data_IF_643422008936
#
_entry.id   IF_643422008936
#
_cell.length_a   1.000
_cell.length_b   1.000
_cell.length_c   1.000
_cell.angle_alpha   90.00
_cell.angle_beta   90.00
_cell.angle_gamma   90.00
#
_symmetry.space_group_name_H-M   'P 1'
#
loop_
_entity.id
_entity.type
_entity.pdbx_description
1 polymer ?
#
# COMPACT_ATOMS: atom_id res chain seq x y z
N UNK A 1 10.03 23.52 -24.16
CA UNK A 1 10.24 24.67 -22.55
C UNK A 1 10.36 26.20 -23.71
N UNK A 2 9.40 26.33 -22.66
CA UNK A 2 9.17 28.17 -23.21
C UNK A 2 9.83 28.83 -21.83
N UNK A 3 10.68 29.55 -22.12
CA UNK A 3 10.90 30.90 -21.65
C UNK A 3 10.99 32.32 -21.41
N UNK A 4 10.42 32.51 -20.12
CA UNK A 4 10.27 33.89 -20.36
C UNK A 4 10.69 34.60 -19.28
N UNK A 5 11.67 35.28 -19.17
CA UNK A 5 12.80 36.00 -18.25
C UNK A 5 13.27 34.58 -16.68
N UNK A 6 13.37 33.65 -17.55
CA UNK A 6 14.11 32.69 -16.48
C UNK A 6 14.96 32.89 -15.67
N UNK A 7 14.89 32.49 -14.69
CA UNK A 7 15.88 33.42 -13.22
C UNK A 7 15.81 31.92 -11.96
N UNK A 8 16.34 32.17 -11.17
CA UNK A 8 16.34 31.92 -9.95
C UNK A 8 15.27 32.69 -9.30
N UNK A 9 14.22 31.98 -8.19
CA UNK A 9 13.32 32.90 -7.85
C UNK A 9 13.98 33.84 -6.70
N UNK A 10 13.28 35.21 -6.51
CA UNK A 10 13.85 36.37 -5.69
C UNK A 10 14.01 36.34 -4.45
N UNK A 11 12.94 34.61 -4.00
CA UNK A 11 13.14 34.60 -2.44
C UNK A 11 12.78 33.09 -2.44
N UNK A 12 12.90 32.54 -2.14
CA UNK A 12 12.95 30.82 -2.24
C UNK A 12 12.07 30.08 -0.36
N UNK A 13 10.89 30.72 -0.68
CA UNK A 13 10.11 30.40 0.58
C UNK A 13 9.94 28.85 1.31
N UNK A 14 9.59 28.47 2.73
CA UNK A 14 9.63 27.14 3.31
C UNK A 14 8.74 26.50 2.13
N UNK A 15 7.44 26.96 1.49
CA UNK A 15 6.61 26.00 0.74
C UNK A 15 7.55 24.99 -0.25
N UNK A 16 8.03 26.67 -0.54
CA UNK A 16 8.92 25.97 -1.93
C UNK A 16 9.84 24.76 -1.78
N UNK A 17 11.01 24.82 -0.75
CA UNK A 17 11.49 23.54 -0.04
C UNK A 17 10.92 22.35 0.63
N UNK A 18 9.93 22.45 0.92
CA UNK A 18 8.90 21.79 1.38
C UNK A 18 8.25 21.08 -0.08
N UNK A 19 7.80 21.47 -1.32
CA UNK A 19 7.80 21.55 -2.52
C UNK A 19 8.85 20.47 -2.98
N UNK A 20 9.84 21.39 -3.09
CA UNK A 20 11.36 20.19 -3.43
C UNK A 20 12.08 19.31 -2.55
N UNK A 21 11.43 18.78 -1.07
CA UNK A 21 12.09 17.29 -0.35
C UNK A 21 10.48 16.13 -0.89
N UNK A 22 9.30 17.37 -0.95
CA UNK A 22 8.76 15.84 -1.71
C UNK A 22 8.63 15.53 -2.88
N UNK A 23 9.02 17.06 -4.07
CA UNK A 23 9.57 16.34 -5.19
C UNK A 23 10.65 15.31 -5.33
N UNK A 24 11.53 15.28 -4.01
CA UNK A 24 13.22 14.69 -4.51
C UNK A 24 12.65 13.13 -3.86
N UNK A 25 11.65 12.79 -2.86
CA UNK A 25 11.65 11.87 -2.03
C UNK A 25 10.35 11.21 -3.30
N UNK A 26 9.46 11.91 -4.30
CA UNK A 26 8.73 10.89 -5.32
C UNK A 26 9.77 10.41 -5.97
N UNK A 27 10.90 10.35 -6.33
CA UNK A 27 11.94 10.12 -7.23
C UNK A 27 12.68 8.70 -6.46
N UNK A 28 12.28 8.68 -5.22
CA UNK A 28 13.04 7.44 -4.60
C UNK A 28 12.34 6.63 -4.43
N UNK A 29 10.74 6.81 -4.76
CA UNK A 29 9.94 5.51 -4.67
C UNK A 29 8.43 5.73 -5.81
N UNK A 30 8.96 5.38 -7.18
CA UNK A 30 8.67 5.13 -8.52
C UNK A 30 7.43 4.05 -8.96
N UNK A 31 6.33 4.05 -9.02
CA UNK A 31 5.61 2.93 -9.22
C UNK A 31 5.38 1.93 -7.75
N UNK A 32 5.85 2.52 -6.83
CA UNK A 32 5.56 1.75 -5.40
C UNK A 32 6.90 1.09 -5.13
N UNK A 33 8.10 1.12 -6.39
CA UNK A 33 9.06 0.68 -5.73
C UNK A 33 10.31 1.76 -5.31
N UNK A 34 11.33 1.55 -4.09
CA UNK A 34 11.92 1.60 -3.56
C UNK A 34 13.27 1.81 -5.27
N UNK A 35 13.30 3.44 -5.43
CA UNK A 35 14.36 4.05 -6.65
C UNK A 35 15.15 4.97 -6.47
N UNK A 36 16.16 4.37 -5.38
CA UNK A 36 17.69 5.12 -4.94
C UNK A 36 18.23 6.05 -6.20
N UNK A 37 18.40 5.33 -7.31
CA UNK A 37 18.98 5.31 -8.42
C UNK A 37 18.95 6.60 -9.38
N UNK A 38 17.34 7.30 -9.07
CA UNK A 38 16.97 8.88 -9.59
C UNK A 38 16.70 9.68 -8.42
N UNK A 39 17.46 9.94 -7.15
CA UNK A 39 18.31 10.65 -6.78
C UNK A 39 18.62 11.71 -7.10
N UNK A 40 19.53 11.92 -8.12
CA UNK A 40 20.12 12.90 -9.26
C UNK A 40 18.67 13.73 -9.85
N UNK A 41 18.06 12.65 -10.74
CA UNK A 41 17.06 13.03 -11.32
C UNK A 41 15.62 14.05 -10.66
N UNK A 42 16.06 13.37 -9.08
CA UNK A 42 14.92 14.29 -8.14
C UNK A 42 15.44 15.45 -7.77
N UNK A 43 16.57 15.66 -7.36
CA UNK A 43 17.46 17.16 -7.20
C UNK A 43 17.37 18.14 -8.37
N UNK A 44 17.82 17.94 -9.87
CA UNK A 44 17.47 18.48 -10.97
C UNK A 44 16.57 18.81 -10.93
N UNK A 45 15.10 18.06 -10.63
CA UNK A 45 13.68 18.54 -11.29
C UNK A 45 13.39 19.35 -9.57
N UNK A 46 13.91 18.89 -8.89
CA UNK A 46 13.22 19.76 -7.37
C UNK A 46 13.60 21.53 -7.82
N UNK A 47 14.93 21.44 -7.86
CA UNK A 47 15.18 22.84 -8.40
C UNK A 47 14.74 23.28 -9.35
N UNK A 48 14.41 23.01 -10.42
CA UNK A 48 14.18 23.31 -11.98
C UNK A 48 12.12 23.52 -11.51
N UNK A 49 11.50 22.98 -10.83
CA UNK A 49 10.27 22.97 -11.02
C UNK A 49 9.80 24.21 -9.57
N UNK A 50 10.65 24.77 -8.58
CA UNK A 50 10.49 25.18 -7.09
C UNK A 50 10.92 26.63 -6.99
N UNK A 51 12.54 26.08 -7.53
CA UNK A 51 13.28 27.24 -7.56
C UNK A 51 13.62 27.95 -8.67
N UNK A 52 13.27 27.65 -10.24
CA UNK A 52 13.24 28.51 -11.23
C UNK A 52 12.02 28.96 -11.79
N UNK A 53 12.53 30.60 -11.67
CA UNK A 53 10.91 31.26 -12.65
C UNK A 53 11.10 31.11 -14.06
N UNK A 54 10.27 31.58 -14.60
CA UNK A 54 10.19 31.88 -15.88
C UNK A 54 10.41 30.82 -16.71
N UNK A 55 9.86 29.66 -16.45
CA UNK A 55 10.19 28.38 -17.33
C UNK A 55 8.77 27.81 -17.14
N UNK A 56 8.66 27.25 -18.67
CA UNK A 56 6.99 26.36 -18.96
C UNK A 56 7.63 25.30 -18.95
N UNK A 57 6.64 23.86 -18.94
CA UNK A 57 7.01 23.06 -19.33
C UNK A 57 5.73 22.26 -20.11
N UNK A 58 5.87 22.38 -21.71
CA UNK A 58 4.71 21.26 -22.16
C UNK A 58 4.72 20.33 -21.83
N UNK A 59 2.98 19.82 -21.93
CA UNK A 59 2.84 18.37 -21.34
C UNK A 59 3.67 17.05 -21.85
N UNK A 60 4.05 16.13 -21.37
CA UNK A 60 4.97 15.21 -21.57
C UNK A 60 6.26 15.66 -22.00
N UNK A 61 6.77 16.96 -21.77
CA UNK A 61 8.63 17.30 -22.16
C UNK A 61 9.14 16.47 -20.70
N UNK A 62 10.34 16.30 -20.84
CA UNK A 62 11.32 15.22 -19.65
C UNK A 62 11.68 16.81 -18.87
N UNK A 63 11.76 17.25 -17.72
CA UNK A 63 12.12 18.25 -17.29
C UNK A 63 13.88 18.12 -17.06
N UNK A 64 13.93 16.49 -16.46
CA UNK A 64 15.21 16.58 -16.27
C UNK A 64 16.03 16.50 -17.81
N UNK A 65 15.21 16.07 -18.89
CA UNK A 65 16.14 16.48 -20.30
C UNK A 65 16.23 17.49 -20.70
N UNK A 66 15.47 18.59 -19.88
CA UNK A 66 16.04 20.24 -20.31
C UNK A 66 16.99 20.21 -19.37
N UNK A 67 17.34 20.12 -18.73
CA UNK A 67 18.96 20.11 -18.42
C UNK A 67 19.88 20.03 -18.68
N UNK A 68 20.15 19.19 -19.42
CA UNK A 68 21.28 18.46 -20.30
C UNK A 68 21.23 19.59 -22.02
N UNK A 69 19.97 19.69 -22.06
CA UNK A 69 19.74 20.31 -23.61
C UNK A 69 20.06 21.50 -23.63
N UNK A 70 19.86 22.54 -22.04
CA UNK A 70 19.42 24.03 -22.46
C UNK A 70 21.07 24.41 -20.98
N UNK A 71 21.59 25.22 -21.63
CA UNK A 71 22.68 25.29 -21.15
C UNK A 71 22.84 26.56 -19.92
N UNK A 72 21.65 27.33 -20.31
CA UNK A 72 21.82 28.72 -19.08
C UNK A 72 20.78 28.18 -18.10
N UNK A 73 19.98 27.07 -18.21
CA UNK A 73 19.00 26.31 -17.12
C UNK A 73 19.99 26.03 -16.60
N UNK A 74 20.77 24.62 -16.78
CA UNK A 74 21.96 23.73 -16.37
C UNK A 74 22.81 25.07 -15.28
N UNK A 75 23.18 26.28 -15.97
CA UNK A 75 24.13 27.47 -15.14
C UNK A 75 23.55 27.52 -13.73
N UNK A 76 22.05 27.85 -14.01
CA UNK A 76 20.92 27.90 -12.87
C UNK A 76 20.73 27.20 -11.79
N UNK A 77 20.99 25.84 -12.36
CA UNK A 77 20.26 24.65 -11.30
C UNK A 77 22.06 23.92 -10.70
N UNK A 78 23.24 24.28 -11.61
CA UNK A 78 24.24 23.59 -11.03
C UNK A 78 24.69 24.60 -9.90
N UNK A 79 23.66 25.98 -9.61
CA UNK A 79 24.35 26.67 -8.42
C UNK A 79 23.68 26.43 -7.35
N UNK A 80 23.07 25.15 -7.27
CA UNK A 80 22.30 24.46 -6.30
C UNK A 80 22.98 23.19 -5.48
N UNK A 81 23.79 22.45 -6.76
CA UNK A 81 23.78 20.83 -6.81
C UNK A 81 25.20 20.62 -7.15
N UNK A 82 26.47 21.58 -7.17
CA UNK A 82 26.97 21.43 -7.64
C UNK A 82 28.26 22.17 -6.00
N UNK A 83 28.86 21.18 -5.63
CA UNK A 83 29.72 21.55 -4.71
C UNK A 83 30.08 23.38 -4.63
N UNK A 84 30.74 24.50 -4.48
CA UNK A 84 31.19 25.52 -4.67
C UNK A 84 32.43 25.01 -4.56
N UNK A 85 33.05 25.63 -5.83
CA UNK A 85 34.64 25.41 -5.76
C UNK A 85 35.57 26.79 -4.80
N UNK A 86 36.12 26.50 -4.00
CA UNK A 86 36.80 27.84 -3.19
C UNK A 86 37.63 27.82 -3.84
N UNK A 87 37.72 28.85 -4.06
CA UNK A 87 38.48 29.86 -5.09
C UNK A 87 38.95 31.29 -4.39
N UNK A 88 40.00 31.93 -3.94
CA UNK A 88 40.29 33.41 -3.54
C UNK A 88 39.55 34.35 -4.84
N UNK A 89 38.86 35.19 -4.26
CA UNK A 89 37.75 35.69 -5.27
C UNK A 89 38.55 37.03 -5.71
N UNK A 90 38.21 37.60 -7.13
CA UNK A 90 39.27 38.17 -7.71
C UNK A 90 38.64 39.55 -7.91
N UNK A 91 36.97 40.15 -7.03
CA UNK A 91 37.14 41.25 -7.09
C UNK A 91 35.73 41.09 -6.16
N UNK A 92 35.23 42.38 -5.58
CA UNK A 92 33.96 42.27 -4.63
C UNK A 92 32.67 41.50 -4.84
N UNK A 93 32.57 42.15 -6.60
CA UNK A 93 31.63 40.96 -7.65
C UNK A 93 31.48 39.62 -7.58
N UNK A 94 32.60 39.36 -7.27
CA UNK A 94 32.97 37.67 -7.23
C UNK A 94 32.88 37.28 -6.91
N UNK A 95 32.78 37.78 -5.41
CA UNK A 95 32.86 37.57 -3.76
C UNK A 95 31.62 37.67 -3.77
N UNK A 96 30.67 38.31 -4.22
CA UNK A 96 29.30 38.45 -3.85
C UNK A 96 28.69 37.08 -4.33
N UNK A 97 29.32 36.76 -5.35
CA UNK A 97 28.55 35.52 -6.01
C UNK A 97 28.60 34.62 -5.82
N UNK A 98 30.13 34.25 -5.50
CA UNK A 98 30.57 33.18 -4.57
C UNK A 98 29.86 32.70 -3.33
N UNK A 99 29.59 33.92 -2.57
CA UNK A 99 28.67 33.78 -1.22
C UNK A 99 27.17 33.24 -1.43
N UNK A 100 26.51 33.82 -2.69
CA UNK A 100 24.88 33.44 -2.96
C UNK A 100 25.06 32.22 -3.35
N UNK A 101 26.20 31.94 -4.33
CA UNK A 101 26.15 30.16 -4.57
C UNK A 101 26.26 29.21 -3.16
N UNK A 102 27.23 29.71 -2.72
CA UNK A 102 27.13 28.85 -0.99
C UNK A 102 26.09 29.09 -0.40
N UNK A 103 25.23 30.02 -0.07
CA UNK A 103 24.00 29.92 0.45
C UNK A 103 23.22 29.07 -0.63
N UNK A 104 23.14 28.82 -1.68
CA UNK A 104 21.80 28.16 -2.57
C UNK A 104 22.34 26.66 -2.30
N UNK A 105 23.86 26.57 -2.07
CA UNK A 105 24.20 24.93 -2.43
C UNK A 105 24.04 24.85 -0.49
N UNK A 106 24.27 25.23 0.53
CA UNK A 106 24.00 24.88 1.26
C UNK A 106 22.68 24.77 2.50
N UNK A 107 21.62 25.50 1.56
CA UNK A 107 19.73 25.31 1.33
C UNK A 107 19.82 23.96 1.11
N UNK A 108 20.64 23.68 0.38
CA UNK A 108 20.38 22.38 -0.41
C UNK A 108 20.42 20.90 0.00
N UNK A 109 21.47 21.33 0.85
CA UNK A 109 22.58 20.38 1.64
C UNK A 109 21.21 20.18 3.02
N UNK A 110 20.59 20.95 3.57
CA UNK A 110 19.48 21.00 4.42
C UNK A 110 18.57 20.29 4.03
N UNK A 111 18.07 20.50 2.96
CA UNK A 111 16.67 19.69 1.77
C UNK A 111 17.16 18.40 1.78
N UNK A 112 18.35 17.78 1.80
CA UNK A 112 19.05 16.78 1.19
C UNK A 112 19.00 15.88 2.46
N UNK A 113 19.43 16.66 3.83
CA UNK A 113 19.37 16.04 5.36
C UNK A 113 17.57 15.72 5.62
N UNK A 114 16.46 16.59 5.09
CA UNK A 114 15.64 16.13 5.07
C UNK A 114 14.62 15.11 4.30
N UNK A 115 15.06 15.04 3.05
CA UNK A 115 15.13 14.01 2.29
C UNK A 115 15.37 12.95 2.61
N UNK A 116 17.03 12.85 2.98
CA UNK A 116 17.26 11.92 3.65
C UNK A 116 16.25 10.65 4.79
N UNK A 117 15.96 11.53 5.67
CA UNK A 117 14.88 11.25 7.02
C UNK A 117 14.16 11.03 6.63
N UNK A 118 13.07 11.64 5.67
CA UNK A 118 11.26 11.43 5.23
C UNK A 118 11.51 9.49 4.51
N UNK A 119 12.50 9.98 3.34
CA UNK A 119 13.12 8.61 2.57
C UNK A 119 13.10 7.39 3.70
N UNK A 120 13.92 7.41 4.75
CA UNK A 120 14.40 6.20 5.56
C UNK A 120 12.85 6.51 6.64
N UNK A 121 12.02 6.98 6.77
CA UNK A 121 10.60 7.22 6.92
C UNK A 121 9.87 6.57 6.35
N UNK A 122 9.82 6.90 4.81
CA UNK A 122 9.10 5.79 4.17
C UNK A 122 9.17 4.40 4.23
N UNK A 123 10.46 4.16 4.00
CA UNK A 123 11.02 3.20 3.58
C UNK A 123 10.55 1.96 5.02
N UNK A 124 10.86 2.93 6.47
CA UNK A 124 10.26 2.08 7.68
C UNK A 124 8.79 1.74 7.57
N UNK A 125 7.99 2.71 6.73
CA UNK A 125 6.55 2.39 6.51
C UNK A 125 6.11 1.41 5.62
N UNK A 126 7.37 0.65 4.69
CA UNK A 126 6.82 0.11 3.54
C UNK A 126 7.32 -1.54 4.43
N UNK A 127 8.37 -1.35 5.34
CA UNK A 127 8.95 -2.58 5.87
C UNK A 127 7.95 -3.05 7.22
N UNK A 128 7.25 -1.80 7.82
CA UNK A 128 6.27 -2.12 8.73
C UNK A 128 4.74 -2.24 8.29
N UNK A 129 4.76 -2.02 7.34
CA UNK A 129 3.23 -2.02 6.58
C UNK A 129 2.87 -3.80 7.20
N UNK A 130 1.94 -3.89 8.30
CA UNK A 130 2.45 -5.22 9.04
C UNK A 130 1.16 -5.96 8.79
N UNK A 131 1.52 -6.93 7.90
CA UNK A 131 0.28 -8.01 7.12
C UNK A 131 -0.83 -8.27 8.06
N UNK A 132 0.03 -8.30 9.96
CA UNK A 132 -0.74 -8.50 10.94
C UNK A 132 -2.03 -6.92 11.48
N UNK A 133 -2.04 -6.27 10.98
CA UNK A 133 -2.81 -4.58 10.81
C UNK A 133 -3.45 -4.79 9.95
N UNK A 134 -3.42 -5.52 8.50
CA UNK A 134 -4.45 -5.52 7.18
C UNK A 134 -5.89 -6.44 8.13
N UNK A 135 -4.78 -7.88 8.42
CA UNK A 135 -5.70 -8.70 9.29
C UNK A 135 -6.67 -8.23 10.40
N UNK A 136 -6.17 -7.48 10.86
CA UNK A 136 -6.76 -6.72 12.60
C UNK A 136 -7.67 -5.94 12.12
N UNK A 137 -7.56 -5.08 10.62
CA UNK A 137 -8.70 -4.30 10.11
C UNK A 137 -9.73 -5.35 9.34
N UNK A 138 -9.62 -6.19 8.53
CA UNK A 138 -10.45 -7.13 7.88
C UNK A 138 -11.17 -7.76 9.21
N UNK A 139 -10.70 -8.36 10.31
CA UNK A 139 -11.25 -8.70 11.51
C UNK A 139 -12.32 -7.65 12.32
N UNK A 140 -11.63 -5.98 12.38
CA UNK A 140 -12.45 -5.58 12.84
C UNK A 140 -13.99 -5.17 11.98
N UNK A 141 -13.62 -5.14 10.61
CA UNK A 141 -14.38 -4.87 9.69
C UNK A 141 -15.43 -6.35 9.60
N UNK A 142 -15.15 -7.35 9.14
CA UNK A 142 -15.93 -8.32 9.75
C UNK A 142 -16.86 -8.31 11.05
N UNK A 143 -16.38 -7.58 12.48
CA UNK A 143 -16.73 -8.03 13.67
C UNK A 143 -17.77 -6.33 13.30
N UNK A 144 -17.36 -5.14 12.35
CA UNK A 144 -18.49 -4.12 12.29
C UNK A 144 -19.67 -5.05 11.61
N UNK A 145 -19.48 -5.47 10.83
CA UNK A 145 -20.22 -6.14 9.66
C UNK A 145 -21.64 -7.10 10.10
N UNK A 146 -21.15 -7.96 10.72
CA UNK A 146 -21.35 -8.66 12.24
C UNK A 146 -22.67 -8.65 13.26
N UNK A 147 -22.52 -6.78 13.77
CA UNK A 147 -22.97 -5.98 14.32
C UNK A 147 -23.69 -5.50 13.89
N UNK A 148 -23.71 -4.69 12.36
CA UNK A 148 -24.46 -4.08 12.06
C UNK A 148 -26.03 -4.77 11.38
N UNK A 149 -25.38 -6.16 11.12
CA UNK A 149 -26.53 -6.75 10.93
C UNK A 149 -27.08 -7.57 11.78
N UNK A 150 -26.40 -7.85 13.21
CA UNK A 150 -27.10 -7.91 14.33
C UNK A 150 -28.04 -6.47 14.72
N UNK A 151 -27.44 -5.64 14.49
CA UNK A 151 -28.08 -4.34 14.76
C UNK A 151 -29.88 -4.31 13.81
N UNK A 152 -29.72 -4.80 13.02
CA UNK A 152 -30.89 -5.17 11.82
C UNK A 152 -31.86 -5.90 12.16
N UNK A 153 -31.56 -6.95 13.22
CA UNK A 153 -32.09 -8.16 13.52
C UNK A 153 -33.44 -7.79 13.77
N UNK A 154 -34.60 -8.23 13.48
CA UNK A 154 -35.92 -7.91 13.76
C UNK A 154 -36.02 -8.65 15.37
N UNK A 155 -35.75 -7.88 16.02
CA UNK A 155 -36.11 -8.47 17.47
C UNK A 155 -37.32 -8.85 17.60
N UNK A 156 -38.36 -8.64 17.09
CA UNK A 156 -39.58 -9.49 17.38
C UNK A 156 -39.39 -10.88 17.30
N UNK A 157 -38.65 -11.47 16.98
CA UNK A 157 -38.38 -12.92 17.13
C UNK A 157 -38.08 -13.58 17.98
N UNK A 158 -37.39 -12.47 19.04
CA UNK A 158 -36.98 -12.43 20.43
C UNK A 158 -38.28 -13.54 21.78
N UNK A 159 -39.19 -14.24 21.26
CA UNK A 159 -39.89 -14.79 21.85
C UNK A 159 -39.51 -15.76 22.67
N UNK A 160 -39.62 -15.71 24.38
CA UNK A 160 -39.31 -16.49 25.22
C UNK A 160 -39.05 -18.08 24.64
N UNK A 161 -40.02 -18.24 23.97
CA UNK A 161 -39.86 -20.05 23.11
C UNK A 161 -38.79 -20.03 22.36
N UNK A 162 -38.54 -19.05 21.51
CA UNK A 162 -37.17 -19.04 20.45
C UNK A 162 -35.53 -18.65 20.80
N UNK A 163 -35.95 -17.93 22.27
CA UNK A 163 -34.60 -17.53 23.33
C UNK A 163 -34.28 -18.97 23.64
N UNK A 164 -35.56 -19.64 24.23
CA UNK A 164 -34.71 -21.05 24.89
C UNK A 164 -34.52 -22.13 23.79
N UNK A 165 -34.78 -22.13 22.78
CA UNK A 165 -34.42 -22.52 21.71
C UNK A 165 -33.15 -22.37 21.03
N UNK A 166 -32.79 -21.33 20.80
CA UNK A 166 -31.68 -20.46 20.60
C UNK A 166 -30.45 -20.94 21.58
N UNK A 167 -30.68 -20.81 23.43
CA UNK A 167 -29.98 -21.31 24.26
C UNK A 167 -29.33 -22.17 23.84
N UNK A 168 -30.74 -23.48 23.73
CA UNK A 168 -30.25 -25.14 23.58
C UNK A 168 -29.58 -24.98 22.44
N UNK A 169 -29.09 -24.60 21.29
CA UNK A 169 -28.23 -24.65 20.07
C UNK A 169 -26.75 -23.76 20.67
N UNK A 170 -27.23 -22.79 21.18
CA UNK A 170 -26.05 -21.73 21.61
C UNK A 170 -24.96 -23.02 23.15
N UNK A 171 -25.73 -23.48 23.82
CA UNK A 171 -24.64 -24.31 24.65
C UNK A 171 -24.58 -25.74 24.47
N UNK A 172 -25.26 -26.33 23.32
CA UNK A 172 -24.89 -27.58 22.58
C UNK A 172 -23.36 -27.03 21.62
N UNK A 173 -23.40 -25.96 20.85
CA UNK A 173 -21.65 -25.16 20.45
C UNK A 173 -20.66 -25.17 21.22
N UNK A 174 -21.29 -24.86 22.91
CA UNK A 174 -19.95 -24.17 23.88
C UNK A 174 -19.85 -25.95 24.54
N UNK A 175 -20.44 -27.00 24.50
CA UNK A 175 -20.27 -28.13 25.39
C UNK A 175 -19.64 -28.94 23.81
N UNK A 176 -19.17 -29.03 22.48
CA UNK A 176 -18.76 -29.54 21.55
C UNK A 176 -17.87 -29.66 21.23
N UNK A 177 -16.53 -28.07 21.59
CA UNK A 177 -15.52 -28.03 21.21
C UNK A 177 -15.65 -28.09 19.71
N UNK A 178 -16.50 -27.21 19.07
CA UNK A 178 -16.99 -27.28 18.20
C UNK A 178 -16.53 -26.11 16.88
N UNK A 179 -15.93 -27.55 15.77
CA UNK A 179 -15.23 -26.85 14.44
C UNK A 179 -16.55 -26.58 13.50
N UNK A 180 -16.09 -25.45 13.25
CA UNK A 180 -17.04 -24.78 12.08
C UNK A 180 -17.04 -25.16 10.82
N UNK A 181 -17.52 -26.32 10.66
CA UNK A 181 -17.62 -27.06 9.52
C UNK A 181 -19.34 -27.48 8.71
N UNK A 182 -19.53 -27.01 7.49
CA UNK A 182 -21.05 -27.03 7.14
C UNK A 182 -22.05 -28.10 7.08
N UNK A 183 -21.33 -29.88 7.92
CA UNK A 183 -21.54 -30.98 8.08
C UNK A 183 -21.77 -31.15 10.00
N UNK A 184 -21.07 -29.78 10.87
CA UNK A 184 -21.54 -29.79 12.40
C UNK A 184 -22.70 -29.21 12.29
N UNK A 185 -22.40 -27.94 11.42
CA UNK A 185 -23.71 -26.81 11.40
C UNK A 185 -25.37 -27.29 10.98
N UNK A 186 -25.18 -28.23 10.04
CA UNK A 186 -26.73 -29.04 9.62
C UNK A 186 -27.03 -30.21 10.67
N UNK A 187 -25.82 -30.78 11.25
CA UNK A 187 -26.32 -31.52 12.14
C UNK A 187 -26.64 -30.95 13.69
N UNK A 188 -26.45 -30.26 13.99
CA UNK A 188 -26.66 -29.03 14.94
C UNK A 188 -28.45 -28.58 15.25
N UNK A 189 -28.48 -28.10 13.60
CA UNK A 189 -29.70 -27.63 13.05
C UNK A 189 -30.63 -28.86 13.06
N UNK A 190 -30.42 -29.75 12.16
CA UNK A 190 -31.09 -30.84 12.63
C UNK A 190 -31.25 -31.38 13.43
N UNK A 191 -30.97 -31.90 15.07
CA UNK A 191 -30.99 -32.05 16.25
C UNK A 191 -32.07 -31.23 17.03
N UNK A 192 -32.22 -29.59 16.71
CA UNK A 192 -32.36 -29.01 17.47
C UNK A 192 -34.03 -28.76 17.01
N UNK A 193 -34.52 -28.89 15.76
CA UNK A 193 -35.46 -28.24 14.99
C UNK A 193 -36.29 -29.17 14.81
N UNK A 194 -37.07 -29.85 15.43
CA UNK A 194 -37.86 -31.16 15.31
C UNK A 194 -38.42 -31.31 13.89
N UNK A 195 -37.44 -30.84 12.97
CA UNK A 195 -37.86 -30.97 11.56
C UNK A 195 -37.87 -32.44 11.20
N UNK A 196 -39.20 -33.05 11.14
CA UNK A 196 -39.48 -34.26 10.21
C UNK A 196 -39.45 -33.75 9.15
N UNK A 197 -38.13 -34.33 8.32
CA UNK A 197 -37.79 -34.08 6.82
C UNK A 197 -38.88 -34.98 6.36
N UNK A 198 -39.12 -34.56 5.15
CA UNK A 198 -40.52 -35.88 4.54
C UNK A 198 -39.33 -36.76 3.75
N UNK A 199 -40.13 -38.23 3.40
CA UNK A 199 -39.38 -39.10 3.03
C UNK A 199 -38.35 -39.05 1.71
N UNK A 200 -38.72 -37.55 0.89
CA UNK A 200 -38.54 -37.14 0.07
C UNK A 200 -36.80 -36.50 0.14
N UNK A 201 -36.92 -35.82 1.04
CA UNK A 201 -35.76 -35.02 1.35
C UNK A 201 -34.57 -35.68 1.99
N UNK A 202 -35.05 -36.57 3.03
CA UNK A 202 -34.46 -37.87 3.51
C UNK A 202 -33.62 -38.40 2.62
N UNK A 203 -34.35 -38.94 1.43
CA UNK A 203 -33.98 -39.79 0.30
C UNK A 203 -32.95 -39.23 -0.34
N UNK A 204 -33.31 -37.54 -0.78
CA UNK A 204 -32.29 -36.59 -1.60
C UNK A 204 -30.78 -36.24 -0.50
N UNK A 205 -31.39 -36.22 0.50
CA UNK A 205 -30.15 -35.80 1.56
C UNK A 205 -28.79 -36.94 1.42
N UNK A 206 -29.83 -38.19 1.94
CA UNK A 206 -28.74 -39.65 2.05
C UNK A 206 -28.00 -39.74 0.62
N UNK A 207 -29.07 -40.03 -0.89
CA UNK A 207 -27.92 -39.95 -1.94
C UNK A 207 -27.32 -39.41 -2.27
N UNK A 208 -27.30 -37.43 -1.89
CA UNK A 208 -26.54 -36.57 -1.74
C UNK A 208 -25.15 -37.13 -1.24
N UNK A 209 -25.39 -37.57 -0.14
CA UNK A 209 -24.30 -37.57 0.68
C UNK A 209 -23.23 -39.23 0.56
N UNK A 210 -24.23 -39.90 0.00
CA UNK A 210 -23.49 -41.17 -0.47
C UNK A 210 -22.34 -40.71 -2.08
N UNK A 211 -23.12 -39.62 -2.71
CA UNK A 211 -22.36 -39.37 -3.76
C UNK A 211 -21.21 -38.59 -3.51
N UNK A 212 -21.32 -37.91 -2.53
CA UNK A 212 -20.19 -37.26 -1.64
C UNK A 212 -19.23 -38.10 -1.02
N UNK A 213 -19.69 -39.15 -0.96
CA UNK A 213 -18.53 -40.30 0.26
C UNK A 213 -17.50 -40.93 -1.31
N UNK A 214 -18.29 -41.32 -2.27
CA UNK A 214 -17.91 -41.84 -3.21
C UNK A 214 -16.40 -40.89 -4.09
N UNK A 215 -17.22 -40.07 -4.29
CA UNK A 215 -17.00 -38.52 -4.85
C UNK A 215 -15.05 -38.49 -4.13
N UNK A 216 -15.14 -38.25 -2.50
CA UNK A 216 -13.96 -38.27 -1.87
C UNK A 216 -13.64 -39.05 -1.89
N UNK A 217 -13.65 -40.92 -2.46
CA UNK A 217 -12.98 -42.13 -2.20
C UNK A 217 -12.19 -42.18 -3.87
N UNK A 218 -12.88 -41.49 -4.85
CA UNK A 218 -12.33 -41.34 -6.13
C UNK A 218 -11.36 -40.20 -6.18
N UNK A 219 -11.37 -39.15 -5.91
CA UNK A 219 -10.30 -37.94 -5.47
C UNK A 219 -8.89 -38.77 -4.63
N UNK A 220 -9.47 -39.15 -3.00
CA UNK A 220 -8.17 -40.09 -2.84
C UNK A 220 -7.68 -41.22 -3.40
N UNK A 221 -8.14 -41.52 -4.35
CA UNK A 221 -7.56 -42.96 -5.38
C UNK A 221 -6.87 -41.90 -6.33
N UNK A 222 -7.02 -41.32 -7.44
CA UNK A 222 -6.88 -40.35 -8.30
C UNK A 222 -5.65 -39.89 -7.32
N UNK A 223 -5.35 -38.89 -6.20
CA UNK A 223 -3.81 -38.45 -5.75
C UNK A 223 -3.16 -39.40 -5.28
N UNK A 224 -3.58 -40.83 -4.87
CA UNK A 224 -2.40 -41.95 -4.76
C UNK A 224 -2.09 -42.52 -6.22
N UNK A 225 -2.94 -42.29 -6.97
CA UNK A 225 -2.05 -42.89 -8.56
C UNK A 225 -1.32 -41.53 -9.13
N UNK A 226 -1.81 -40.05 -8.60
CA UNK A 226 -0.60 -39.76 -9.18
C UNK A 226 0.71 -39.40 -8.26
N UNK A 227 1.03 -39.56 -6.95
CA UNK A 227 1.93 -40.14 -6.20
C UNK A 227 2.89 -41.59 -6.83
N UNK A 228 2.43 -42.17 -6.56
CA UNK A 228 3.02 -43.54 -7.32
C UNK A 228 3.47 -43.22 -9.20
N UNK A 229 2.64 -42.78 -9.71
CA UNK A 229 3.81 -42.40 -10.80
C UNK A 229 4.81 -41.23 -10.54
N UNK A 230 4.89 -40.17 -9.77
CA UNK A 230 6.27 -39.48 -9.62
C UNK A 230 7.14 -40.23 -9.22
N UNK A 231 6.69 -41.50 -8.65
CA UNK A 231 7.99 -42.26 -7.98
C UNK A 231 8.48 -43.25 -9.30
N UNK A 232 7.85 -43.89 -10.14
CA UNK A 232 8.36 -44.37 -11.30
C UNK A 232 9.66 -43.43 -11.95
N UNK A 233 9.37 -42.35 -12.03
CA UNK A 233 10.20 -41.20 -13.21
C UNK A 233 11.46 -40.82 -12.37
N UNK A 234 12.07 -41.23 -11.51
CA UNK A 234 13.82 -41.30 -10.47
C UNK A 234 14.24 -42.55 -10.87
#
# INVERSE_FOLDING_TARGET
>A
MLKDNMRIKESITLQDRINAIETIVSFYFMDGDYTPYYKDEGEISAVIRNFIDGIEFEKGESVFAAYYNDEDLRKLVNMFILEPVDKEPKSEEDERIQNSIRELYDMMEVIREYVADKVEFEKQKYLHANPDLDKIVMAADTIIDSFENFSRMNFEILTPENLEKAQKIFNKISESGFEFTAENIVNVIRDASSFDMDEATKEIVDAKNSEIRELKEKIKKLESKKESNLKVIK
#
